data_IF_899335338333
#
_entry.id   IF_899335338333
#
_cell.length_a   1.000
_cell.length_b   1.000
_cell.length_c   1.000
_cell.angle_alpha   90.00
_cell.angle_beta   90.00
_cell.angle_gamma   90.00
#
_symmetry.space_group_name_H-M   'P 1'
#
loop_
_entity.id
_entity.type
_entity.pdbx_description
1 polymer ?
#
# COMPACT_ATOMS: atom_id res chain seq x y z
N UNK A 1 -17.50 -0.64 20.63
CA UNK A 1 -16.67 -1.82 19.85
C UNK A 1 -14.85 -1.98 19.67
N UNK A 2 -14.46 -2.18 20.76
CA UNK A 2 -12.71 -2.15 20.92
C UNK A 2 -12.60 -3.54 19.74
N UNK A 3 -12.06 -2.93 18.79
CA UNK A 3 -11.05 -4.00 17.62
C UNK A 3 -9.93 -4.21 18.28
N UNK A 4 -9.65 -5.01 19.20
CA UNK A 4 -8.25 -5.82 19.26
C UNK A 4 -7.83 -5.75 18.22
N UNK A 5 -6.46 -5.12 18.03
CA UNK A 5 -5.74 -5.68 16.87
C UNK A 5 -4.80 -6.64 17.44
N UNK A 6 -4.45 -8.12 17.00
CA UNK A 6 -3.81 -8.92 16.99
C UNK A 6 -1.91 -8.71 16.77
N UNK A 7 -1.38 -8.13 17.22
CA UNK A 7 0.42 -7.98 16.64
C UNK A 7 0.61 -9.81 16.97
N UNK A 8 1.26 -10.72 15.78
CA UNK A 8 1.78 -11.99 16.22
C UNK A 8 3.15 -11.80 16.25
N UNK A 9 3.59 -11.63 17.02
CA UNK A 9 4.83 -11.35 17.79
C UNK A 9 5.91 -12.59 17.12
N UNK A 10 6.56 -11.98 15.48
CA UNK A 10 7.09 -12.83 14.74
C UNK A 10 8.59 -11.85 14.59
N UNK A 11 9.70 -11.40 15.55
CA UNK A 11 10.58 -10.75 15.58
C UNK A 11 10.73 -9.67 14.06
N UNK A 12 10.25 -8.16 15.49
CA UNK A 12 11.15 -7.13 14.74
C UNK A 12 10.83 -7.01 12.78
N UNK A 13 9.58 -7.27 11.93
CA UNK A 13 9.28 -6.96 11.34
C UNK A 13 8.17 -5.60 11.00
N UNK A 14 8.96 -4.56 11.08
CA UNK A 14 8.01 -2.99 10.51
C UNK A 14 7.83 -3.36 9.41
N UNK A 15 7.01 -3.38 9.09
CA UNK A 15 6.21 -3.16 7.82
C UNK A 15 5.21 -2.17 7.58
N UNK A 16 5.26 -1.53 6.47
CA UNK A 16 4.24 -0.60 6.17
C UNK A 16 2.99 -0.92 5.56
N UNK A 17 2.09 -0.90 6.11
CA UNK A 17 0.66 -1.75 5.01
C UNK A 17 0.39 -0.47 4.08
N UNK A 18 0.08 -1.34 2.90
CA UNK A 18 -0.32 -0.12 1.92
C UNK A 18 -1.88 -0.74 2.09
N UNK A 19 -2.88 0.57 1.51
CA UNK A 19 -4.07 0.57 1.30
C UNK A 19 -4.70 0.86 -0.09
N UNK A 20 -5.70 0.61 -0.66
CA UNK A 20 -6.15 1.14 -1.48
C UNK A 20 -7.66 1.18 -1.27
N UNK A 21 -8.33 2.26 -2.12
CA UNK A 21 -9.88 1.86 -2.10
C UNK A 21 -10.40 1.77 -3.44
N UNK A 22 -11.49 0.60 -3.04
CA UNK A 22 -11.99 -0.40 -4.22
C UNK A 22 -12.58 0.31 -5.29
N UNK A 23 -13.01 1.89 -5.12
CA UNK A 23 -13.80 2.48 -6.30
C UNK A 23 -13.52 4.12 -5.98
N UNK A 24 -14.28 4.75 -6.40
CA UNK A 24 -14.85 6.43 -6.72
C UNK A 24 -15.42 6.50 -5.38
N UNK A 25 -14.90 6.10 -4.53
CA UNK A 25 -15.28 6.55 -2.73
C UNK A 25 -15.82 7.69 -2.54
N UNK A 26 -17.02 8.51 -2.51
CA UNK A 26 -17.43 10.32 -2.13
C UNK A 26 -17.21 9.69 -0.70
N UNK A 27 -16.54 11.10 -0.33
CA UNK A 27 -16.12 11.53 1.13
C UNK A 27 -17.48 11.11 2.02
N UNK A 28 -18.52 11.35 1.39
CA UNK A 28 -20.04 11.14 2.71
C UNK A 28 -20.23 9.78 2.79
N UNK A 29 -19.66 8.72 1.82
CA UNK A 29 -19.46 7.06 1.87
C UNK A 29 -18.40 6.72 2.93
N UNK A 30 -17.34 7.50 3.17
CA UNK A 30 -16.20 6.87 4.16
C UNK A 30 -16.63 7.37 5.58
N UNK A 31 -17.46 7.72 5.70
CA UNK A 31 -18.30 8.14 7.54
C UNK A 31 -19.81 7.61 7.55
N UNK A 32 -20.11 6.58 6.82
CA UNK A 32 -21.43 6.42 6.74
C UNK A 32 -21.57 4.80 7.14
N UNK A 33 -20.36 3.78 6.17
CA UNK A 33 -20.63 2.94 6.30
C UNK A 33 -19.03 2.31 5.59
N UNK A 34 -18.53 1.22 6.77
CA UNK A 34 -17.46 0.29 5.73
C UNK A 34 -17.10 -0.23 5.01
N UNK A 35 -15.85 -0.57 4.81
CA UNK A 35 -15.11 -1.11 3.34
C UNK A 35 -14.85 -0.65 2.03
N UNK A 36 -14.82 0.95 2.12
CA UNK A 36 -14.28 1.51 0.91
C UNK A 36 -12.73 0.97 0.36
N UNK A 37 -11.87 0.77 1.84
CA UNK A 37 -10.63 0.90 1.51
C UNK A 37 -10.09 -0.67 2.03
N UNK A 38 -9.36 -1.68 1.09
CA UNK A 38 -8.28 -2.59 1.30
C UNK A 38 -6.83 -2.55 1.29
N UNK A 39 -6.60 -3.50 2.51
CA UNK A 39 -5.16 -3.91 2.73
C UNK A 39 -4.81 -4.37 0.98
N UNK A 40 -3.85 -3.91 0.46
CA UNK A 40 -3.26 -4.80 -0.58
C UNK A 40 -1.69 -4.48 -0.94
N UNK A 41 -1.24 -4.50 1.01
CA UNK A 41 -0.10 -5.89 0.36
C UNK A 41 0.80 -5.11 1.78
N UNK A 42 1.59 -5.49 2.41
CA UNK A 42 2.93 -5.18 3.39
C UNK A 42 4.27 -5.26 2.84
N UNK A 43 4.46 -3.95 2.93
CA UNK A 43 5.64 -3.21 1.87
C UNK A 43 7.10 -3.64 2.89
N UNK A 44 8.07 -4.20 2.46
CA UNK A 44 9.36 -4.21 3.38
C UNK A 44 10.18 -2.68 3.71
N UNK A 45 10.19 -2.17 4.90
CA UNK A 45 10.97 -1.46 5.36
C UNK A 45 12.39 -1.31 5.02
N UNK A 46 13.18 -0.79 4.37
CA UNK A 46 14.76 -1.26 4.49
C UNK A 46 15.23 -0.80 5.76
N UNK A 47 15.39 -1.71 6.66
CA UNK A 47 15.97 -1.63 7.97
C UNK A 47 17.62 -2.17 7.61
N UNK A 48 18.79 -0.68 8.00
CA UNK A 48 19.83 -1.09 8.22
C UNK A 48 20.43 -2.22 9.65
N UNK A 49 20.75 -3.12 9.73
CA UNK A 49 20.84 -4.01 11.17
C UNK A 49 22.17 -3.36 11.94
N UNK A 50 22.72 -2.55 11.37
CA UNK A 50 23.45 -1.56 11.95
C UNK A 50 23.09 -0.29 12.34
N UNK A 51 22.28 0.06 13.01
CA UNK A 51 21.36 1.61 13.97
C UNK A 51 22.27 2.69 13.34
N UNK A 52 24.02 2.72 13.85
CA UNK A 52 25.02 3.24 13.66
C UNK A 52 25.05 3.96 12.38
N UNK A 53 25.39 2.95 11.22
CA UNK A 53 25.36 3.43 9.41
C UNK A 53 23.65 3.69 9.16
N UNK A 54 22.76 3.36 9.42
CA UNK A 54 21.03 4.02 9.60
C UNK A 54 21.43 5.53 9.99
N UNK A 55 21.55 5.85 10.84
CA UNK A 55 21.87 7.24 11.67
C UNK A 55 22.81 8.26 10.72
N UNK A 56 23.97 7.60 9.98
CA UNK A 56 25.01 8.29 9.40
C UNK A 56 24.69 8.39 8.26
N UNK A 57 23.84 7.22 7.65
CA UNK A 57 23.11 7.54 5.87
C UNK A 57 21.72 7.81 5.68
N UNK A 58 20.83 7.75 6.76
CA UNK A 58 19.43 7.45 6.37
C UNK A 58 19.58 8.65 5.37
N UNK A 59 20.23 10.06 5.48
CA UNK A 59 20.22 11.51 5.56
C UNK A 59 20.80 11.67 3.55
N UNK A 60 21.33 10.18 3.55
CA UNK A 60 22.15 10.51 1.90
C UNK A 60 21.48 10.85 0.76
N UNK A 61 21.68 11.20 -0.11
CA UNK A 61 20.83 11.64 -1.25
C UNK A 61 20.70 9.63 -1.79
N UNK A 62 21.82 8.88 -2.00
CA UNK A 62 21.50 7.43 -2.61
C UNK A 62 20.65 6.79 -1.61
N UNK A 63 20.60 7.00 -0.46
CA UNK A 63 19.58 6.06 0.24
C UNK A 63 18.26 6.33 0.38
N UNK A 64 18.22 7.85 0.21
CA UNK A 64 16.75 8.23 -0.45
C UNK A 64 16.18 8.05 -1.64
N UNK A 65 17.35 7.58 -2.72
CA UNK A 65 16.62 7.74 -3.76
C UNK A 65 16.71 6.18 -3.52
N UNK A 66 17.17 5.03 -3.12
CA UNK A 66 16.80 3.86 -3.01
C UNK A 66 15.90 3.47 -2.14
N UNK A 67 15.39 4.06 -1.38
CA UNK A 67 14.03 3.61 -0.70
C UNK A 67 12.81 4.18 -1.29
N UNK A 68 13.25 4.92 -2.34
CA UNK A 68 12.07 5.64 -3.54
C UNK A 68 12.00 4.39 -4.43
N UNK A 69 12.96 3.86 -5.17
CA UNK A 69 12.81 2.89 -5.45
C UNK A 69 12.50 1.91 -5.30
N UNK A 70 13.09 1.41 -4.35
CA UNK A 70 12.31 -0.18 -3.52
C UNK A 70 10.87 0.43 -3.52
N UNK A 71 10.48 1.43 -2.81
CA UNK A 71 8.87 1.35 -2.80
C UNK A 71 8.24 2.10 -4.27
N UNK A 72 8.58 2.36 -5.10
CA UNK A 72 7.98 2.47 -6.50
C UNK A 72 8.21 1.18 -7.26
N UNK A 73 8.77 -0.02 -6.70
CA UNK A 73 9.36 -0.67 -7.59
C UNK A 73 8.27 -1.96 -6.90
N UNK A 74 7.96 -1.98 -5.57
CA UNK A 74 6.94 -2.72 -4.52
C UNK A 74 5.86 -2.79 -5.50
N UNK A 75 5.34 -1.09 -5.48
CA UNK A 75 4.35 -0.57 -5.66
C UNK A 75 3.59 -1.49 -7.08
N UNK A 76 4.78 -0.91 -8.48
CA UNK A 76 4.72 -1.26 -9.81
C UNK A 76 4.33 -3.27 -9.76
N UNK A 77 5.07 -3.33 -9.03
CA UNK A 77 4.68 -5.24 -9.11
C UNK A 77 3.63 -5.64 -8.56
N UNK A 78 3.10 -4.87 -7.45
CA UNK A 78 1.43 -4.98 -6.81
C UNK A 78 0.39 -4.60 -7.66
N UNK A 79 0.50 -3.47 -8.59
CA UNK A 79 -0.45 -3.17 -9.40
C UNK A 79 -0.33 -3.67 -10.43
N UNK A 80 0.89 -4.84 -10.75
CA UNK A 80 0.73 -4.70 -12.26
C UNK A 80 -0.06 -5.26 -13.01
N UNK A 81 -0.46 -6.49 -12.64
CA UNK A 81 -2.32 -6.65 -12.70
C UNK A 81 -3.00 -6.01 -13.58
N UNK A 82 -2.92 -4.69 -12.50
CA UNK A 82 -3.86 -3.56 -12.97
C UNK A 82 -3.54 -3.07 -14.66
N UNK A 83 -2.42 -2.84 -14.95
CA UNK A 83 -1.62 -2.43 -15.73
C UNK A 83 -2.19 -1.98 -17.44
N UNK A 84 -3.03 -3.34 -17.87
CA UNK A 84 -4.10 -3.16 -18.95
C UNK A 84 -5.40 -2.24 -18.47
N UNK A 85 -5.93 -2.55 -17.72
CA UNK A 85 -7.11 -1.73 -17.19
C UNK A 85 -6.79 -0.10 -16.93
N UNK A 86 -5.47 0.11 -16.48
CA UNK A 86 -5.05 1.33 -16.72
C UNK A 86 -4.94 2.16 -17.63
N UNK A 87 -4.68 1.05 -19.24
CA UNK A 87 -4.20 2.07 -20.38
C UNK A 87 -5.66 2.29 -21.34
N UNK A 88 -6.57 0.96 -21.13
CA UNK A 88 -7.80 0.53 -21.66
C UNK A 88 -8.52 0.45 -20.73
N UNK A 89 -9.68 1.42 -20.34
CA UNK A 89 -10.89 1.16 -19.34
C UNK A 89 -11.46 -0.02 -19.88
N UNK A 90 -11.81 -1.00 -18.68
CA UNK A 90 -12.37 -2.16 -19.10
C UNK A 90 -14.14 -2.07 -18.81
N UNK A 91 -15.33 -2.05 -19.92
CA UNK A 91 -16.42 -1.82 -19.25
C UNK A 91 -16.95 -2.96 -18.30
N UNK A 92 -17.39 -3.08 -17.29
CA UNK A 92 -18.10 -4.39 -16.60
C UNK A 92 -19.60 -4.02 -16.55
N UNK A 93 -20.70 -4.77 -17.14
CA UNK A 93 -22.12 -4.78 -16.55
C UNK A 93 -22.16 -4.63 -15.13
N UNK A 94 -22.79 -3.58 -14.72
CA UNK A 94 -22.83 -3.45 -13.39
C UNK A 94 -24.34 -4.12 -13.02
N UNK A 95 -24.36 -4.01 -11.92
CA UNK A 95 -25.93 -5.45 -11.62
C UNK A 95 -26.99 -4.28 -12.13
N UNK A 96 -27.09 -3.38 -12.11
CA UNK A 96 -28.58 -2.47 -12.64
C UNK A 96 -28.10 -2.71 -14.31
N UNK A 97 -27.59 -3.40 -14.88
CA UNK A 97 -27.45 -3.56 -16.20
C UNK A 97 -27.40 -2.16 -17.31
N UNK A 98 -26.60 -1.39 -16.84
CA UNK A 98 -26.06 -0.16 -17.09
C UNK A 98 -24.27 -0.46 -17.45
N UNK A 99 -23.77 -0.03 -18.35
CA UNK A 99 -22.84 -0.12 -19.03
C UNK A 99 -21.78 1.24 -18.82
#
# INVERSE_FOLDING_TARGET
>A
SDKTTVSVATGQMDYYPLYLSIGNVCNTACHAHCDAVVLIGFLAMPKNKHFKFYYFHANTQVFRKFKKQLFHSSLAHVLWSLGPAMTAPETVLFSDQYY
#
